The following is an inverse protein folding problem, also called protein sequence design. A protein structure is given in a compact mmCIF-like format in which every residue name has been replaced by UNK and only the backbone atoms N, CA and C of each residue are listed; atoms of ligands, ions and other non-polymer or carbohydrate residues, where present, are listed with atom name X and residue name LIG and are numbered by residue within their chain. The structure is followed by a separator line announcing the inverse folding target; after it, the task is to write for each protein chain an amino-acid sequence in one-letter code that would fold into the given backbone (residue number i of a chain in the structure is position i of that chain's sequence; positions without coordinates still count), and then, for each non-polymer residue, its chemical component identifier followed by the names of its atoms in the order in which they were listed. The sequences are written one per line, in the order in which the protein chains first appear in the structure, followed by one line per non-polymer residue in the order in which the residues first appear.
data_IF_477124709240
#
_entry.id   IF_477124709240
#
_cell.length_a   1.000
_cell.length_b   1.000
_cell.length_c   1.000
_cell.angle_alpha   90.00
_cell.angle_beta   90.00
_cell.angle_gamma   90.00
#
_symmetry.space_group_name_H-M   'P 1'
#
loop_
_entity.id
_entity.type
_entity.pdbx_description
1 polymer ?
#
# COMPACT_ATOMS: atom_id res chain seq x y z
N UNK A 1 25.47 34.56 73.54
CA UNK A 1 25.77 34.34 72.32
C UNK A 1 24.27 34.06 71.52
N UNK A 2 23.94 34.70 70.58
CA UNK A 2 22.19 34.80 70.01
C UNK A 2 22.62 34.39 68.91
N UNK A 3 22.41 33.58 67.80
CA UNK A 3 22.63 33.47 66.33
C UNK A 3 21.09 33.90 65.79
N UNK A 4 21.65 34.97 64.85
CA UNK A 4 20.38 35.81 63.49
C UNK A 4 20.05 34.31 63.12
N UNK A 5 19.18 33.76 62.50
CA UNK A 5 18.99 33.14 61.64
C UNK A 5 18.15 34.11 60.41
N UNK A 6 19.53 34.00 59.46
CA UNK A 6 19.26 34.60 58.07
C UNK A 6 18.69 34.20 57.22
N UNK A 7 17.09 34.66 57.30
CA UNK A 7 15.98 34.30 56.08
C UNK A 7 16.21 34.47 54.92
N UNK A 8 16.70 33.65 53.79
CA UNK A 8 17.06 34.04 53.07
C UNK A 8 15.49 34.09 51.71
N UNK A 9 15.06 35.32 51.99
CA UNK A 9 13.76 35.72 50.99
C UNK A 9 14.09 35.70 49.57
N UNK A 10 13.36 34.55 49.53
CA UNK A 10 13.37 34.10 47.74
C UNK A 10 12.41 35.14 47.03
N UNK A 11 13.31 36.01 46.34
CA UNK A 11 12.70 36.91 45.11
C UNK A 11 11.68 36.31 44.50
N UNK A 12 11.01 36.07 44.89
CA UNK A 12 9.31 35.84 43.44
C UNK A 12 9.30 36.99 42.38
N UNK A 13 9.84 36.81 41.62
CA UNK A 13 9.68 37.42 40.46
C UNK A 13 8.14 37.69 40.13
N UNK A 14 7.37 38.63 40.13
CA UNK A 14 5.91 38.81 39.60
C UNK A 14 5.85 39.65 38.38
N UNK A 15 5.66 38.91 37.69
CA UNK A 15 5.95 39.10 36.29
C UNK A 15 4.48 39.96 36.04
N UNK A 16 5.18 41.52 34.98
CA UNK A 16 3.65 42.28 34.99
C UNK A 16 2.34 41.75 33.74
N UNK A 17 1.36 42.02 34.00
CA UNK A 17 0.23 41.27 33.50
C UNK A 17 0.46 41.92 31.89
N UNK A 18 1.37 42.52 31.09
CA UNK A 18 1.74 42.79 29.92
C UNK A 18 2.60 41.76 29.65
N UNK A 19 3.54 41.30 30.58
CA UNK A 19 4.68 40.51 30.41
C UNK A 19 3.54 39.05 30.11
N UNK A 20 2.93 38.75 30.85
CA UNK A 20 2.09 37.76 31.17
C UNK A 20 0.93 37.14 29.85
N UNK A 21 0.55 38.21 29.52
CA UNK A 21 -0.13 38.47 27.87
C UNK A 21 0.84 38.20 26.99
N UNK A 22 1.64 38.56 26.59
CA UNK A 22 2.91 38.98 25.79
C UNK A 22 3.11 37.41 25.62
N UNK A 23 3.75 36.30 26.81
CA UNK A 23 4.28 35.57 27.07
C UNK A 23 2.84 34.14 25.80
N UNK A 24 1.54 34.46 26.53
CA UNK A 24 0.35 33.50 26.23
C UNK A 24 0.46 34.01 24.85
N UNK A 25 0.43 35.27 23.97
CA UNK A 25 0.18 35.66 22.82
C UNK A 25 1.37 34.64 21.56
N UNK A 26 2.62 35.02 22.73
CA UNK A 26 3.73 33.93 21.91
C UNK A 26 3.43 32.14 21.65
N UNK A 27 3.20 32.00 22.98
CA UNK A 27 3.15 30.32 22.83
C UNK A 27 1.78 30.27 22.18
N UNK A 28 0.84 30.77 22.15
CA UNK A 28 -0.40 30.24 21.14
C UNK A 28 0.05 30.86 19.53
N UNK A 29 0.96 31.58 19.35
CA UNK A 29 1.59 32.02 17.80
C UNK A 29 2.57 30.70 17.35
N UNK A 30 3.49 30.19 18.34
CA UNK A 30 4.11 29.31 18.25
C UNK A 30 3.37 27.82 18.15
N UNK A 31 2.48 27.58 18.75
CA UNK A 31 1.96 26.12 18.73
C UNK A 31 1.52 26.40 17.36
N UNK A 32 0.24 27.68 17.10
CA UNK A 32 0.01 27.89 15.73
C UNK A 32 1.04 27.32 14.34
N UNK A 33 1.80 27.96 14.36
CA UNK A 33 3.14 27.48 13.37
C UNK A 33 3.65 26.27 13.30
N UNK A 34 3.83 25.44 14.68
CA UNK A 34 4.41 23.98 14.70
C UNK A 34 3.20 22.94 14.17
N UNK A 35 1.69 23.59 14.98
CA UNK A 35 0.96 22.50 14.03
C UNK A 35 0.95 22.88 12.72
N UNK A 36 0.65 24.28 12.08
CA UNK A 36 0.54 23.88 10.68
C UNK A 36 1.79 23.85 9.64
N UNK A 37 3.00 23.61 10.25
CA UNK A 37 3.98 22.82 9.88
C UNK A 37 3.95 21.23 10.05
N UNK A 38 3.73 20.98 11.08
CA UNK A 38 3.48 19.50 11.32
C UNK A 38 2.20 18.90 10.39
N UNK A 39 1.32 19.45 10.58
CA UNK A 39 0.02 19.19 9.11
C UNK A 39 0.20 19.28 7.48
N UNK A 40 1.53 19.91 7.71
CA UNK A 40 1.80 20.45 6.13
C UNK A 40 2.68 19.41 6.05
N UNK A 41 3.81 18.90 6.71
CA UNK A 41 4.94 17.96 6.63
C UNK A 41 3.88 16.23 7.05
N UNK A 42 3.51 15.76 7.19
CA UNK A 42 2.71 14.74 7.57
C UNK A 42 1.29 14.66 6.72
N UNK A 43 0.23 15.46 6.57
CA UNK A 43 -0.72 15.44 6.05
C UNK A 43 -0.86 15.57 4.41
N UNK A 44 0.39 16.54 3.84
CA UNK A 44 0.65 16.17 2.53
C UNK A 44 1.54 15.93 1.94
N UNK A 45 1.49 14.86 0.50
CA UNK A 45 2.34 14.18 0.18
C UNK A 45 2.18 14.46 -1.07
N UNK A 46 3.68 14.32 -1.75
CA UNK A 46 4.02 14.43 -3.30
C UNK A 46 3.34 13.51 -4.14
N UNK A 47 3.36 13.30 -5.56
CA UNK A 47 2.80 12.11 -5.85
C UNK A 47 4.35 11.59 -5.85
N UNK A 48 4.23 9.73 -6.29
CA UNK A 48 4.87 8.68 -6.19
C UNK A 48 5.63 8.57 -7.53
N UNK A 49 6.72 8.20 -7.67
CA UNK A 49 7.37 7.98 -8.90
C UNK A 49 7.68 6.96 -8.91
N UNK A 50 6.51 6.22 -10.32
CA UNK A 50 6.25 5.14 -10.92
C UNK A 50 7.46 4.21 -10.66
N UNK A 51 7.59 2.87 -10.33
CA UNK A 51 8.82 2.21 -10.89
C UNK A 51 8.98 1.46 -11.64
N UNK A 52 9.77 1.59 -12.69
CA UNK A 52 10.60 1.08 -13.54
C UNK A 52 12.03 -0.03 -13.08
N UNK A 53 10.97 -0.95 -14.08
CA UNK A 53 11.86 -2.57 -13.96
C UNK A 53 13.22 -2.03 -15.21
N UNK A 54 14.13 -2.69 -15.34
CA UNK A 54 14.88 -3.45 -16.45
C UNK A 54 14.45 -3.81 -17.32
N UNK A 55 14.50 -4.27 -18.52
CA UNK A 55 14.16 -4.53 -19.74
C UNK A 55 14.10 -6.51 -19.12
N UNK A 56 15.03 -6.59 -19.00
CA UNK A 56 14.98 -8.17 -18.11
C UNK A 56 14.24 -8.82 -17.57
N UNK A 57 13.95 -7.67 -16.22
CA UNK A 57 12.57 -7.89 -15.16
C UNK A 57 11.74 -7.64 -16.20
N UNK A 58 11.44 -6.93 -16.68
CA UNK A 58 10.33 -6.96 -17.47
C UNK A 58 9.70 -8.14 -18.29
N UNK A 59 10.67 -8.92 -18.67
CA UNK A 59 10.37 -10.59 -19.63
C UNK A 59 10.04 -10.93 -18.55
N UNK A 60 10.65 -10.91 -17.21
CA UNK A 60 10.49 -12.37 -16.00
C UNK A 60 8.87 -11.76 -16.07
N UNK A 61 8.60 -10.36 -15.50
CA UNK A 61 7.10 -10.02 -14.91
C UNK A 61 6.16 -10.37 -15.92
N UNK A 62 6.20 -10.49 -17.07
CA UNK A 62 5.73 -10.36 -18.12
C UNK A 62 4.90 -12.39 -18.22
N UNK A 63 6.11 -12.94 -18.20
CA UNK A 63 6.18 -14.60 -18.72
C UNK A 63 5.55 -14.88 -16.88
N UNK A 64 5.77 -14.49 -15.63
CA UNK A 64 5.15 -14.96 -14.44
C UNK A 64 3.69 -14.31 -14.52
N UNK A 65 3.18 -13.39 -15.37
CA UNK A 65 1.89 -12.91 -15.61
C UNK A 65 0.99 -13.37 -16.84
N UNK A 66 1.61 -13.97 -17.70
CA UNK A 66 0.88 -14.98 -18.72
C UNK A 66 0.79 -16.40 -18.11
N UNK A 67 1.30 -16.56 -17.28
CA UNK A 67 1.48 -18.17 -16.66
C UNK A 67 -0.17 -18.05 -15.77
N UNK A 68 -0.24 -16.89 -15.20
CA UNK A 68 -0.94 -16.64 -13.89
C UNK A 68 -2.74 -16.11 -15.27
N UNK A 69 -2.52 -15.74 -16.24
CA UNK A 69 -3.78 -15.57 -17.22
C UNK A 69 -4.03 -16.98 -18.34
N UNK A 70 -2.65 -17.56 -18.49
CA UNK A 70 -3.43 -19.05 -19.07
C UNK A 70 -3.80 -19.98 -17.80
N UNK A 71 -3.68 -19.96 -16.48
CA UNK A 71 -4.27 -20.99 -15.70
C UNK A 71 -5.56 -19.97 -15.22
N UNK A 72 -5.81 -18.76 -15.63
CA UNK A 72 -6.99 -18.47 -15.79
C UNK A 72 -8.54 -18.97 -16.86
N UNK A 73 -7.39 -18.62 -18.45
CA UNK A 73 -8.20 -19.39 -19.31
C UNK A 73 -8.09 -20.99 -19.77
N UNK A 74 -8.33 -21.92 -19.07
CA UNK A 74 -7.88 -23.38 -19.42
C UNK A 74 -8.27 -23.57 -20.63
N UNK A 75 -9.29 -22.87 -21.65
CA UNK A 75 -9.44 -22.96 -23.23
C UNK A 75 -8.17 -22.64 -24.05
N UNK A 76 -7.60 -21.73 -23.31
CA UNK A 76 -6.51 -20.83 -24.40
C UNK A 76 -5.26 -21.93 -24.63
N UNK A 77 -4.40 -21.95 -26.03
CA UNK A 77 -3.70 -22.88 -26.28
C UNK A 77 -2.75 -22.26 -25.81
N UNK A 78 -2.03 -23.01 -24.79
CA UNK A 78 -0.70 -22.57 -24.29
C UNK A 78 0.35 -21.73 -25.04
N UNK A 79 0.89 -20.72 -24.13
CA UNK A 79 1.93 -19.64 -24.81
C UNK A 79 2.89 -20.08 -25.33
N UNK A 80 3.51 -20.52 -26.71
CA UNK A 80 4.23 -20.73 -27.52
C UNK A 80 5.73 -20.30 -27.33
N UNK A 81 6.51 -20.35 -26.17
CA UNK A 81 7.89 -19.68 -25.86
C UNK A 81 8.61 -19.72 -27.35
N UNK A 82 8.58 -18.73 -27.58
CA UNK A 82 10.23 -18.72 -28.70
C UNK A 82 11.18 -19.14 -27.77
N UNK A 83 11.69 -19.99 -27.74
CA UNK A 83 13.39 -20.59 -27.05
C UNK A 83 14.22 -19.71 -28.26
N UNK A 84 14.99 -19.29 -28.22
CA UNK A 84 16.46 -18.70 -29.06
C UNK A 84 16.58 -20.11 -29.61
N UNK A 85 17.03 -19.88 -30.89
CA UNK A 85 17.28 -20.88 -31.52
C UNK A 85 18.42 -21.59 -31.24
N UNK A 86 18.29 -22.53 -30.44
CA UNK A 86 19.82 -23.41 -30.66
C UNK A 86 20.20 -24.24 -31.54
N UNK A 87 21.04 -24.35 -32.06
CA UNK A 87 20.61 -25.01 -33.88
C UNK A 87 21.27 -26.44 -33.32
N UNK A 88 20.27 -27.10 -32.52
CA UNK A 88 19.87 -28.83 -32.17
C UNK A 88 18.67 -28.83 -32.81
N UNK A 89 18.19 -30.26 -33.36
CA UNK A 89 16.82 -30.50 -34.05
C UNK A 89 16.33 -31.02 -32.49
N UNK A 90 14.84 -30.18 -32.42
CA UNK A 90 14.47 -30.53 -31.04
C UNK A 90 13.24 -32.22 -31.15
N UNK A 91 13.72 -32.89 -30.75
CA UNK A 91 12.95 -34.18 -30.49
C UNK A 91 11.50 -34.05 -30.03
N UNK A 92 10.65 -34.25 -30.97
CA UNK A 92 9.09 -33.85 -29.87
C UNK A 92 9.22 -34.92 -28.92
N UNK A 93 9.53 -34.26 -27.83
CA UNK A 93 9.16 -34.80 -26.24
C UNK A 93 7.28 -35.06 -25.75
N UNK A 94 6.99 -36.18 -25.34
CA UNK A 94 5.35 -36.04 -24.97
C UNK A 94 5.58 -35.21 -23.88
N UNK A 95 4.57 -34.67 -24.11
CA UNK A 95 3.82 -33.28 -22.91
C UNK A 95 3.79 -33.95 -21.67
N UNK A 96 4.16 -33.32 -20.67
CA UNK A 96 4.26 -33.67 -19.04
C UNK A 96 4.25 -32.81 -18.56
N UNK A 97 3.13 -32.51 -17.43
CA UNK A 97 3.10 -31.33 -16.53
C UNK A 97 3.66 -31.78 -15.23
N UNK A 98 4.21 -33.37 -14.96
CA UNK A 98 4.98 -33.83 -13.84
C UNK A 98 6.73 -32.92 -13.49
N UNK A 99 6.00 -32.40 -12.13
CA UNK A 99 7.47 -31.72 -11.94
C UNK A 99 6.89 -29.94 -12.53
N UNK A 100 5.92 -29.56 -13.09
CA UNK A 100 6.06 -27.81 -13.75
C UNK A 100 6.06 -27.16 -11.92
N UNK A 101 6.67 -26.08 -11.97
CA UNK A 101 6.58 -25.22 -10.66
C UNK A 101 5.45 -24.24 -10.93
N UNK A 102 4.00 -24.72 -10.02
CA UNK A 102 3.25 -23.86 -10.28
C UNK A 102 3.14 -22.83 -9.41
N UNK A 103 3.78 -22.59 -8.67
CA UNK A 103 4.05 -21.27 -7.89
C UNK A 103 4.80 -20.22 -8.21
N UNK A 104 4.02 -18.92 -8.38
CA UNK A 104 4.70 -17.99 -8.65
C UNK A 104 4.78 -16.99 -7.67
N UNK A 105 6.05 -16.79 -7.44
CA UNK A 105 6.19 -15.05 -6.44
C UNK A 105 6.23 -13.70 -7.20
N UNK A 106 5.78 -12.88 -6.85
CA UNK A 106 5.86 -11.14 -7.11
C UNK A 106 6.33 -10.92 -5.90
N UNK A 107 7.32 -10.14 -6.29
CA UNK A 107 8.25 -8.83 -5.32
C UNK A 107 7.57 -7.86 -5.67
N UNK A 108 7.77 -6.84 -4.32
CA UNK A 108 7.06 -5.56 -3.97
C UNK A 108 7.23 -5.09 -5.20
N UNK A 109 8.08 -4.71 -5.58
CA UNK A 109 8.82 -4.18 -7.02
C UNK A 109 8.23 -4.60 -8.00
N UNK A 110 7.70 -5.59 -8.43
CA UNK A 110 7.72 -5.88 -9.81
C UNK A 110 5.92 -5.95 -9.85
N UNK A 111 5.01 -5.67 -8.15
CA UNK A 111 3.96 -5.36 -7.66
C UNK A 111 3.41 -4.06 -8.49
N UNK A 112 5.02 -3.27 -8.18
CA UNK A 112 4.35 -1.81 -8.26
C UNK A 112 5.05 -1.66 -9.43
N UNK A 113 5.72 -2.15 -10.60
CA UNK A 113 5.47 -2.10 -11.73
C UNK A 113 4.41 -2.48 -12.99
N UNK A 114 3.58 -3.56 -12.47
CA UNK A 114 2.01 -3.78 -12.64
C UNK A 114 1.48 -2.69 -12.75
N UNK A 115 1.21 -2.08 -11.42
CA UNK A 115 0.82 -0.89 -10.92
C UNK A 115 0.86 0.22 -12.57
N UNK A 116 2.41 0.53 -12.44
CA UNK A 116 3.59 1.40 -13.47
C UNK A 116 3.19 1.27 -14.89
N UNK A 117 2.07 0.32 -15.40
CA UNK A 117 1.52 -0.06 -16.68
C UNK A 117 0.37 1.51 -16.66
N UNK A 118 -0.13 1.68 -15.89
CA UNK A 118 -0.67 3.35 -15.88
C UNK A 118 0.23 4.36 -14.97
N UNK A 119 0.86 5.13 -16.10
CA UNK A 119 1.30 6.27 -15.48
C UNK A 119 0.55 6.86 -14.35
N UNK A 120 -0.67 7.16 -14.89
CA UNK A 120 -1.04 7.77 -13.45
C UNK A 120 -1.52 7.19 -12.07
N UNK A 121 -2.05 6.03 -12.33
CA UNK A 121 -2.46 5.18 -11.26
C UNK A 121 -1.11 5.32 -10.73
N UNK A 122 0.19 4.96 -11.51
CA UNK A 122 1.39 5.01 -10.52
C UNK A 122 1.80 6.15 -9.56
N UNK A 123 1.24 7.36 -10.24
CA UNK A 123 1.69 8.24 -9.17
C UNK A 123 1.04 8.70 -8.28
N UNK A 124 -0.10 8.30 -8.29
CA UNK A 124 -1.27 8.28 -6.83
C UNK A 124 -1.31 7.10 -6.19
N UNK A 125 -0.81 5.74 -6.52
CA UNK A 125 -0.59 4.79 -5.69
C UNK A 125 0.61 3.83 -5.84
N UNK A 126 1.24 3.54 -4.49
CA UNK A 126 2.15 2.52 -4.36
C UNK A 126 1.71 1.22 -3.38
N UNK A 127 2.09 0.55 -3.39
CA UNK A 127 1.97 -1.17 -2.62
C UNK A 127 3.10 -1.16 -2.36
N UNK A 128 3.46 -1.64 -0.59
CA UNK A 128 3.99 -2.28 0.25
C UNK A 128 3.53 -3.82 0.64
N UNK A 129 4.41 -4.99 0.73
CA UNK A 129 3.86 -5.88 0.93
C UNK A 129 4.81 -6.50 2.30
N UNK A 130 3.95 -6.64 3.26
CA UNK A 130 4.77 -7.33 4.44
C UNK A 130 3.56 -8.71 4.81
N UNK A 131 4.51 -9.36 6.19
CA UNK A 131 3.72 -10.67 5.92
C UNK A 131 2.57 -10.47 6.48
N UNK A 132 1.44 -11.18 5.62
CA UNK A 132 0.11 -11.54 5.76
C UNK A 132 -0.57 -9.61 5.62
N UNK A 133 0.08 -8.66 5.09
CA UNK A 133 -0.59 -7.14 5.10
C UNK A 133 -0.31 -7.21 3.82
N UNK A 134 -0.96 -6.38 2.65
CA UNK A 134 -0.81 -5.20 2.08
C UNK A 134 -0.65 -3.75 2.21
N UNK A 135 -0.17 -3.12 2.37
CA UNK A 135 -0.56 -1.99 2.82
C UNK A 135 -0.17 -1.11 1.44
N UNK A 136 -1.69 -0.68 1.08
CA UNK A 136 -1.78 0.53 -0.23
C UNK A 136 -1.91 1.75 0.22
N UNK A 137 -1.09 2.64 -0.36
CA UNK A 137 -1.02 4.31 -0.07
C UNK A 137 -1.53 4.37 -1.41
N UNK A 138 -2.26 5.72 -0.68
CA UNK A 138 -3.24 6.62 -2.10
C UNK A 138 -2.76 7.81 -1.80
N UNK A 139 -2.48 8.66 -2.87
CA UNK A 139 -2.21 10.38 -3.32
C UNK A 139 -3.50 10.94 -4.01
N UNK A 140 -4.42 11.57 -3.00
CA UNK A 140 -5.79 11.69 -3.36
C UNK A 140 -5.54 12.93 -3.70
N UNK A 141 -5.99 14.19 -5.07
CA UNK A 141 -5.78 15.39 -4.69
C UNK A 141 -7.50 16.10 -4.05
N UNK A 142 -7.43 17.02 -3.52
CA UNK A 142 -8.28 17.77 -2.49
C UNK A 142 -8.96 18.46 -3.29
N UNK A 143 -10.04 18.65 -3.62
CA UNK A 143 -11.03 19.97 -4.27
C UNK A 143 -10.60 21.20 -4.05
N UNK A 144 -10.23 22.48 -4.69
CA UNK A 144 -9.62 23.44 -5.05
C UNK A 144 -11.00 24.15 -3.84
N UNK A 145 -12.24 23.90 -4.11
CA UNK A 145 -13.09 24.46 -3.15
C UNK A 145 -13.38 24.32 -2.00
N UNK A 146 -12.30 23.29 -1.24
CA UNK A 146 -12.33 23.07 0.60
C UNK A 146 -11.43 24.47 1.29
N UNK A 147 -11.83 24.74 2.01
CA UNK A 147 -10.86 26.14 2.98
C UNK A 147 -9.88 25.29 3.26
N UNK A 148 -8.62 25.80 3.30
CA UNK A 148 -7.45 25.66 3.66
C UNK A 148 -6.74 24.54 3.46
N UNK A 149 -7.44 23.62 2.33
CA UNK A 149 -6.65 22.06 2.35
C UNK A 149 -7.12 22.14 0.66
N UNK A 150 -7.25 22.50 0.12
CA UNK A 150 -7.73 22.80 -1.57
C UNK A 150 -6.82 22.95 -2.33
N UNK A 151 -6.85 22.17 -3.20
CA UNK A 151 -5.31 21.92 -4.02
C UNK A 151 -4.09 21.67 -3.70
N UNK A 152 -4.81 20.44 -2.37
CA UNK A 152 -2.93 19.96 -1.68
C UNK A 152 -3.10 18.50 -2.18
N UNK A 153 -2.45 17.64 -2.40
CA UNK A 153 -2.36 16.05 -1.65
C UNK A 153 -2.93 15.67 -0.92
N UNK A 154 -3.97 14.51 -0.47
CA UNK A 154 -4.19 14.09 0.51
C UNK A 154 -3.13 12.43 0.90
N UNK A 155 -2.68 12.32 1.82
CA UNK A 155 -2.35 10.56 1.71
C UNK A 155 -2.85 9.88 2.64
N UNK A 156 -3.54 8.96 1.86
CA UNK A 156 -4.18 7.95 2.78
C UNK A 156 -3.55 6.79 2.28
N UNK A 157 -3.45 5.68 3.53
CA UNK A 157 -3.14 4.43 3.88
C UNK A 157 -3.86 3.47 3.74
N UNK A 158 -4.07 2.08 3.62
CA UNK A 158 -4.55 1.36 3.73
C UNK A 158 -3.95 0.07 3.81
N UNK A 159 -4.34 -0.52 5.04
CA UNK A 159 -3.57 -1.66 5.89
C UNK A 159 -5.46 -3.06 4.94
N UNK A 160 -4.37 -4.00 4.28
CA UNK A 160 -5.22 -4.57 3.90
C UNK A 160 -4.94 -6.44 3.89
N UNK A 161 -5.68 -7.04 4.64
CA UNK A 161 -5.27 -8.54 4.48
C UNK A 161 -5.71 -9.30 3.63
N UNK A 162 -4.85 -10.18 2.61
CA UNK A 162 -4.84 -10.69 1.60
C UNK A 162 -4.35 -12.36 1.85
N UNK A 163 -6.02 -12.92 1.76
CA UNK A 163 -5.71 -14.86 2.00
C UNK A 163 -6.56 -15.22 0.93
N UNK A 164 -7.06 -16.95 1.06
CA UNK A 164 -7.61 -17.10 -0.21
C UNK A 164 -8.72 -18.63 0.74
N UNK A 165 -9.62 -18.21 0.63
CA UNK A 165 -10.53 -19.05 1.20
C UNK A 165 -12.25 -19.40 0.30
N UNK A 166 -12.23 -20.94 0.74
CA UNK A 166 -13.15 -21.31 -0.31
C UNK A 166 -13.24 -20.94 -1.68
N UNK A 167 -11.75 -21.28 -2.32
CA UNK A 167 -11.68 -21.53 -3.75
C UNK A 167 -11.01 -20.01 -4.05
N UNK A 168 -11.51 -18.71 -3.50
CA UNK A 168 -11.63 -17.73 -3.92
C UNK A 168 -10.60 -16.58 -3.00
N UNK A 169 -10.44 -15.47 -4.01
CA UNK A 169 -9.52 -14.36 -3.25
C UNK A 169 -10.46 -13.52 -1.92
N UNK A 170 -9.94 -13.55 -0.88
CA UNK A 170 -10.27 -12.63 0.60
C UNK A 170 -9.68 -11.65 1.23
N UNK A 171 -10.06 -9.99 0.34
CA UNK A 171 -9.48 -9.06 0.64
C UNK A 171 -9.88 -8.63 2.09
N UNK A 172 -9.82 -8.51 3.21
CA UNK A 172 -10.04 -8.00 3.78
C UNK A 172 -9.52 -6.38 4.21
N UNK A 173 -10.21 -5.51 5.08
CA UNK A 173 -9.54 -4.48 5.13
C UNK A 173 -9.34 -4.18 6.67
N UNK A 174 -8.07 -3.89 7.12
CA UNK A 174 -7.53 -3.91 8.41
C UNK A 174 -7.28 -2.54 9.00
N UNK A 175 -7.15 -1.85 7.92
CA UNK A 175 -7.08 -0.14 8.79
C UNK A 175 -6.84 1.07 7.79
N UNK A 176 -7.09 1.75 8.39
CA UNK A 176 -7.20 3.14 7.37
C UNK A 176 -6.32 4.16 8.10
N UNK A 177 -5.19 4.77 7.61
CA UNK A 177 -4.93 6.18 8.17
C UNK A 177 -4.74 7.23 7.05
N UNK A 178 -4.97 8.72 7.57
CA UNK A 178 -4.93 9.74 6.78
C UNK A 178 -4.07 10.55 7.34
N UNK A 179 -2.68 10.71 6.33
CA UNK A 179 -1.75 11.66 6.78
C UNK A 179 -0.65 11.02 8.08
N UNK A 180 -0.84 9.76 8.11
CA UNK A 180 -0.07 8.97 9.14
C UNK A 180 -0.93 8.70 10.69
N UNK A 181 -2.10 9.31 10.55
CA UNK A 181 -3.02 9.36 11.34
C UNK A 181 -4.10 7.84 11.67
N UNK A 182 -3.98 7.24 12.13
CA UNK A 182 -5.15 6.07 12.20
C UNK A 182 -6.45 6.47 12.34
N UNK A 183 -7.29 6.21 11.50
CA UNK A 183 -9.10 6.37 11.80
C UNK A 183 -9.35 5.56 12.55
N UNK A 184 -10.20 5.63 13.54
CA UNK A 184 -10.88 4.66 14.84
C UNK A 184 -11.80 4.21 13.98
N UNK A 185 -11.72 2.52 14.43
CA UNK A 185 -12.67 1.45 13.48
C UNK A 185 -14.28 1.89 13.88
N UNK A 186 -14.68 2.63 14.54
CA UNK A 186 -15.94 2.77 14.55
C UNK A 186 -16.17 3.98 13.23
N UNK A 187 -15.81 4.71 12.97
CA UNK A 187 -15.60 5.37 11.56
C UNK A 187 -15.73 4.71 10.28
N UNK A 188 -15.72 3.57 10.14
CA UNK A 188 -15.58 2.84 9.12
C UNK A 188 -16.22 1.22 9.52
N UNK A 189 -16.51 1.13 10.51
CA UNK A 189 -17.22 -0.42 11.21
C UNK A 189 -17.49 -1.28 10.25
N UNK A 190 -18.68 -0.66 9.47
CA UNK A 190 -18.63 -2.17 8.47
C UNK A 190 -18.36 -2.45 6.88
N UNK A 191 -17.07 -1.69 6.58
CA UNK A 191 -15.88 -2.16 6.09
C UNK A 191 -14.49 -2.73 6.30
N UNK A 192 -15.03 -3.09 7.61
CA UNK A 192 -13.86 -3.90 8.72
C UNK A 192 -14.21 -5.42 8.96
N UNK A 193 -13.38 -6.04 8.21
CA UNK A 193 -13.51 -7.60 7.99
C UNK A 193 -14.68 -7.92 6.95
N UNK A 194 -15.37 -7.27 5.86
CA UNK A 194 -16.08 -7.31 4.56
C UNK A 194 -14.72 -7.61 3.75
N UNK A 195 -15.37 -8.83 2.94
CA UNK A 195 -14.58 -9.40 1.44
C UNK A 195 -14.72 -8.45 0.93
N UNK A 196 -13.56 -7.53 0.34
CA UNK A 196 -13.68 -6.36 -0.48
C UNK A 196 -13.85 -6.66 -2.22
N UNK A 197 -13.18 -8.05 -2.21
CA UNK A 197 -14.01 -8.86 -3.99
C UNK A 197 -15.42 -9.18 -3.69
N UNK A 198 -15.53 -9.80 -2.95
CA UNK A 198 -17.10 -10.29 -2.80
C UNK A 198 -17.64 -8.90 -3.00
N UNK A 199 -17.92 -7.63 -2.20
CA UNK A 199 -18.76 -6.40 -2.35
C UNK A 199 -18.23 -5.71 -3.57
N UNK A 200 -17.41 -5.78 -3.76
CA UNK A 200 -17.06 -4.67 -4.89
C UNK A 200 -16.44 -5.27 -6.40
N UNK A 201 -16.04 -6.60 -6.33
CA UNK A 201 -15.49 -7.06 -7.43
C UNK A 201 -16.25 -7.70 -8.72
N UNK A 202 -17.55 -7.61 -8.26
CA UNK A 202 -18.47 -7.88 -9.48
C UNK A 202 -18.72 -9.15 -9.81
N UNK A 203 -19.78 -9.72 -10.56
CA UNK A 203 -19.60 -11.09 -10.98
C UNK A 203 -18.99 -10.88 -12.51
N UNK A 204 -18.10 -12.21 -12.66
CA UNK A 204 -17.57 -12.34 -14.04
C UNK A 204 -16.29 -11.18 -14.47
N UNK A 205 -16.08 -10.61 -13.49
CA UNK A 205 -14.69 -10.02 -13.44
C UNK A 205 -13.54 -10.62 -13.43
N UNK A 206 -12.42 -9.58 -13.35
CA UNK A 206 -10.72 -10.35 -13.14
C UNK A 206 -10.62 -11.52 -12.03
N UNK A 207 -11.61 -11.26 -10.82
CA UNK A 207 -11.90 -11.74 -9.61
C UNK A 207 -11.82 -13.24 -9.82
N UNK A 208 -12.75 -13.42 -11.20
CA UNK A 208 -13.70 -14.43 -10.79
C UNK A 208 -12.65 -15.60 -11.76
N UNK A 209 -12.55 -14.67 -12.80
CA UNK A 209 -11.21 -15.53 -14.19
C UNK A 209 -10.06 -16.15 -12.66
N UNK A 210 -9.49 -14.79 -12.44
CA UNK A 210 -8.77 -15.09 -11.66
C UNK A 210 -8.48 -16.59 -10.79
N UNK A 211 -9.85 -16.70 -9.88
CA UNK A 211 -9.97 -17.74 -8.83
C UNK A 211 -10.32 -19.12 -9.51
N UNK A 212 -10.61 -19.00 -10.86
CA UNK A 212 -10.53 -20.29 -11.84
C UNK A 212 -9.00 -20.66 -12.00
N UNK A 213 -8.18 -19.82 -12.20
CA UNK A 213 -6.60 -20.39 -12.38
C UNK A 213 -5.82 -20.62 -10.91
N UNK A 214 -6.67 -19.89 -9.70
CA UNK A 214 -5.73 -20.24 -8.44
C UNK A 214 -5.83 -21.08 -7.60
N UNK A 215 -5.05 -21.44 -7.09
CA UNK A 215 -5.27 -22.47 -5.67
C UNK A 215 -5.28 -21.56 -4.29
N UNK A 216 -3.97 -21.00 -4.35
CA UNK A 216 -3.58 -20.57 -3.28
C UNK A 216 -3.05 -19.03 -3.43
N UNK A 217 -3.44 -18.35 -2.29
CA UNK A 217 -2.85 -16.40 -2.56
C UNK A 217 -2.15 -16.31 -1.26
N UNK A 218 -1.13 -15.75 -1.39
CA UNK A 218 -0.89 -15.44 0.33
C UNK A 218 0.43 -14.22 0.35
N UNK A 219 0.90 -13.35 1.27
CA UNK A 219 2.00 -12.83 1.66
C UNK A 219 3.26 -13.31 2.41
N UNK A 220 4.26 -13.69 2.09
CA UNK A 220 5.27 -14.10 2.62
C UNK A 220 6.30 -13.59 2.34
N UNK A 221 7.05 -12.99 3.45
CA UNK A 221 8.55 -12.59 3.12
C UNK A 221 8.21 -11.40 1.97
N UNK A 222 7.60 -10.75 2.30
CA UNK A 222 7.31 -9.21 1.61
C UNK A 222 7.36 -9.78 -0.08
N UNK A 223 6.87 -10.46 -0.33
CA UNK A 223 6.17 -11.71 -1.63
C UNK A 223 4.78 -12.01 -1.74
N UNK A 224 4.50 -11.85 -2.81
CA UNK A 224 3.25 -12.07 -3.17
C UNK A 224 2.98 -13.57 -3.69
N UNK A 225 2.97 -14.33 -3.29
CA UNK A 225 2.65 -16.03 -3.42
C UNK A 225 1.58 -16.30 -3.73
N UNK A 226 1.24 -16.71 -5.30
CA UNK A 226 0.24 -17.41 -6.47
C UNK A 226 0.59 -19.19 -6.33
N UNK A 227 -0.35 -19.64 -6.00
CA UNK A 227 -0.64 -20.94 -6.56
C UNK A 227 -1.42 -21.50 -7.58
N UNK A 228 -1.12 -21.87 -8.43
CA UNK A 228 -1.82 -22.19 -9.60
C UNK A 228 -2.45 -23.58 -9.11
N UNK A 229 -4.04 -24.00 -10.02
CA UNK A 229 -4.75 -25.04 -10.21
C UNK A 229 -4.19 -25.96 -10.70
N UNK A 230 -4.22 -27.57 -10.32
CA UNK A 230 -4.15 -28.59 -11.94
C UNK A 230 -4.83 -28.14 -12.74
#
# INVERSE_FOLDING_TARGET
MKADPSSTAASTRRFSGKQVVLFVGVAVLATALVTAWWVNQYLYASMFEPTRLSMADQHVLNAKMARVLHAADADSPAPQFSRPALDAPLEPEPYTEKGATREIQLTEREVNALIAKDDEMARHMAVHLSDDLVSVKLVVPVNNEMPLVGGKMLKLDFGLALSYADGKPVVAMRGISIGGIPLPGAWWGDIKNTNLVEEFGGSGGFWDQFAKGVDDLKIQDGHLHITLKE
#
